data_IF_794662815928
#
_entry.id   IF_794662815928
#
_cell.length_a   1.000
_cell.length_b   1.000
_cell.length_c   1.000
_cell.angle_alpha   90.00
_cell.angle_beta   90.00
_cell.angle_gamma   90.00
#
_symmetry.space_group_name_H-M   'P 1'
#
loop_
_entity.id
_entity.type
_entity.pdbx_description
1 polymer ?
#
# COMPACT_ATOMS: atom_id res chain seq x y z
N UNK A 1 -16.09 -22.23 -40.09
CA UNK A 1 -16.97 -21.52 -38.67
C UNK A 1 -16.42 -22.54 -37.38
N UNK A 2 -17.07 -23.54 -37.51
CA UNK A 2 -15.80 -24.52 -36.28
C UNK A 2 -14.95 -24.00 -36.04
N UNK A 3 -13.63 -23.82 -36.65
CA UNK A 3 -12.47 -23.46 -35.66
C UNK A 3 -12.15 -22.07 -35.07
N UNK A 4 -13.42 -21.14 -35.61
CA UNK A 4 -13.10 -19.19 -35.05
C UNK A 4 -13.79 -19.68 -33.37
N UNK A 5 -14.80 -20.62 -33.45
CA UNK A 5 -15.74 -20.94 -32.08
C UNK A 5 -14.55 -21.40 -31.13
N UNK A 6 -13.74 -22.24 -31.33
CA UNK A 6 -12.90 -22.88 -30.88
C UNK A 6 -11.88 -21.79 -30.07
N UNK A 7 -10.92 -21.05 -31.28
CA UNK A 7 -10.42 -19.72 -30.37
C UNK A 7 -10.83 -18.95 -29.73
N UNK A 8 -12.00 -18.51 -29.50
CA UNK A 8 -13.03 -17.59 -28.87
C UNK A 8 -13.18 -18.54 -27.51
N UNK A 9 -13.10 -19.75 -27.44
CA UNK A 9 -13.60 -20.63 -26.69
C UNK A 9 -12.09 -20.23 -25.71
N UNK A 10 -11.20 -20.92 -26.36
CA UNK A 10 -9.83 -20.91 -25.54
C UNK A 10 -9.35 -19.26 -25.05
N UNK A 11 -9.85 -18.68 -25.69
CA UNK A 11 -9.38 -16.93 -25.51
C UNK A 11 -10.35 -16.80 -24.11
N UNK A 12 -11.28 -16.79 -24.30
CA UNK A 12 -12.32 -16.54 -23.05
C UNK A 12 -11.60 -17.66 -21.75
N UNK A 13 -11.12 -18.92 -21.76
CA UNK A 13 -10.85 -19.58 -20.76
C UNK A 13 -9.48 -19.25 -19.90
N UNK A 14 -8.61 -18.73 -20.56
CA UNK A 14 -6.83 -18.38 -20.63
C UNK A 14 -7.03 -17.00 -19.87
N UNK A 15 -7.88 -15.69 -20.58
CA UNK A 15 -7.21 -14.59 -20.08
C UNK A 15 -8.28 -14.14 -18.70
N UNK A 16 -9.11 -14.75 -17.90
CA UNK A 16 -8.99 -15.20 -16.74
C UNK A 16 -8.09 -15.10 -15.99
N UNK A 17 -7.35 -16.92 -16.97
CA UNK A 17 -6.22 -17.35 -15.72
C UNK A 17 -5.34 -16.27 -15.70
N UNK A 18 -4.67 -15.32 -16.64
CA UNK A 18 -3.62 -14.68 -16.88
C UNK A 18 -3.75 -13.52 -15.88
N UNK A 19 -5.01 -12.51 -15.99
CA UNK A 19 -5.64 -11.89 -15.38
C UNK A 19 -5.42 -12.28 -13.75
N UNK A 20 -6.01 -12.88 -13.25
CA UNK A 20 -5.80 -13.67 -12.32
C UNK A 20 -4.68 -14.07 -11.76
N UNK A 21 -3.76 -14.30 -11.98
CA UNK A 21 -2.38 -15.10 -11.61
C UNK A 21 -1.33 -13.70 -11.70
N UNK A 22 -1.82 -12.53 -12.29
CA UNK A 22 -0.99 -11.24 -12.22
C UNK A 22 -1.34 -10.60 -10.63
N UNK A 23 -2.69 -10.64 -10.38
CA UNK A 23 -3.57 -10.24 -8.89
C UNK A 23 -2.54 -10.95 -7.92
N UNK A 24 -2.11 -12.20 -8.21
CA UNK A 24 -1.24 -13.06 -6.85
C UNK A 24 -0.12 -12.55 -6.57
N UNK A 25 0.20 -12.15 -8.00
CA UNK A 25 2.33 -11.83 -7.51
C UNK A 25 2.73 -10.75 -7.06
N UNK A 26 1.16 -9.92 -7.25
CA UNK A 26 1.27 -8.79 -6.12
C UNK A 26 1.33 -8.37 -4.47
N UNK A 27 0.96 -9.58 -4.60
CA UNK A 27 0.94 -10.15 -2.58
C UNK A 27 2.91 -9.65 -2.18
N UNK A 28 3.08 -8.61 -2.03
CA UNK A 28 4.08 -8.47 -1.00
C UNK A 28 4.17 -8.81 0.30
N UNK A 29 5.16 -9.85 0.74
CA UNK A 29 5.57 -10.85 1.54
C UNK A 29 4.63 -10.38 3.30
N UNK A 30 4.05 -9.18 2.98
CA UNK A 30 3.34 -8.91 4.75
C UNK A 30 1.84 -8.60 3.86
N UNK A 31 1.13 -8.86 3.17
CA UNK A 31 -0.05 -8.69 2.51
C UNK A 31 -0.55 -7.40 2.52
N UNK A 32 -1.63 -7.39 2.52
CA UNK A 32 -2.22 -5.77 2.02
C UNK A 32 -2.23 -4.62 3.18
N UNK A 33 -1.16 -3.71 2.60
CA UNK A 33 -0.87 -2.69 3.48
C UNK A 33 -0.96 -1.50 3.00
N UNK A 34 -1.54 -0.32 3.89
CA UNK A 34 -1.37 1.09 3.11
C UNK A 34 -0.74 1.98 3.60
N UNK A 35 0.33 2.76 3.25
CA UNK A 35 1.13 4.12 3.39
C UNK A 35 0.55 5.35 2.74
N UNK A 36 1.18 6.39 3.17
CA UNK A 36 0.63 7.30 2.74
C UNK A 36 1.71 8.22 3.55
N UNK A 37 2.61 9.28 3.32
CA UNK A 37 3.42 10.17 3.57
C UNK A 37 2.94 11.48 2.77
N UNK A 38 3.09 12.61 3.52
CA UNK A 38 2.87 14.50 3.34
C UNK A 38 3.90 14.50 3.61
N UNK A 39 4.59 15.46 3.08
CA UNK A 39 5.25 16.09 3.04
C UNK A 39 5.51 17.95 2.77
N UNK A 40 6.25 18.62 3.58
CA UNK A 40 5.89 19.97 3.37
C UNK A 40 7.10 20.80 4.02
N UNK A 41 7.73 21.85 3.11
CA UNK A 41 8.71 22.98 3.82
C UNK A 41 8.40 24.17 3.26
N UNK A 42 8.48 25.57 4.13
CA UNK A 42 8.45 26.38 3.83
C UNK A 42 9.38 27.34 4.50
N UNK A 43 9.97 28.57 4.78
CA UNK A 43 10.66 29.68 5.13
C UNK A 43 10.47 29.14 6.96
N UNK A 44 9.85 29.08 7.68
CA UNK A 44 9.45 28.61 8.67
C UNK A 44 9.81 27.44 9.28
N UNK A 45 9.71 26.21 8.39
CA UNK A 45 10.29 24.76 8.89
C UNK A 45 9.75 23.81 8.28
N UNK A 46 9.70 23.23 8.36
CA UNK A 46 8.80 21.38 7.50
C UNK A 46 8.17 20.63 8.59
N UNK A 47 7.15 20.29 7.50
CA UNK A 47 6.38 19.40 7.92
C UNK A 47 6.32 18.18 7.50
N UNK A 48 6.28 16.91 8.21
CA UNK A 48 6.33 15.30 8.11
C UNK A 48 5.46 14.78 8.62
N UNK A 49 4.17 13.98 7.84
CA UNK A 49 3.06 13.40 8.08
C UNK A 49 2.98 11.75 7.14
N UNK A 50 3.24 10.85 8.36
CA UNK A 50 3.48 9.71 7.60
C UNK A 50 1.86 8.81 8.34
N UNK A 51 1.38 7.70 7.48
CA UNK A 51 0.59 6.77 7.69
C UNK A 51 0.84 5.82 7.36
N UNK A 52 0.91 4.71 7.85
CA UNK A 52 0.62 3.40 7.36
C UNK A 52 0.27 1.76 8.39
N UNK A 53 -0.29 1.49 7.62
CA UNK A 53 -1.10 0.06 8.35
C UNK A 53 -0.93 -1.33 7.73
N UNK A 54 -0.85 -2.55 7.93
CA UNK A 54 -0.67 -3.48 7.40
C UNK A 54 -0.63 -4.77 8.38
N UNK A 55 -0.12 -5.74 7.98
CA UNK A 55 -0.23 -7.39 8.58
C UNK A 55 1.38 -7.34 8.66
N UNK A 56 1.85 -7.96 9.95
CA UNK A 56 3.38 -8.15 9.93
C UNK A 56 3.25 -9.69 9.50
N UNK A 57 4.47 -10.43 9.47
CA UNK A 57 4.88 -11.92 8.56
C UNK A 57 4.09 -12.78 9.28
N UNK A 58 3.84 -12.44 11.12
CA UNK A 58 2.78 -13.74 11.82
C UNK A 58 1.41 -13.26 11.26
N UNK A 59 1.12 -12.22 10.72
CA UNK A 59 -0.64 -12.34 10.26
C UNK A 59 -1.21 -10.73 11.74
N UNK A 60 0.11 -10.20 12.36
CA UNK A 60 -0.77 -9.32 13.40
C UNK A 60 -1.46 -8.05 12.32
N UNK A 61 -2.39 -7.53 12.77
CA UNK A 61 -2.70 -5.89 12.21
C UNK A 61 -1.79 -4.65 13.18
N UNK A 62 -1.20 -4.16 12.63
CA UNK A 62 -1.01 -2.64 12.70
C UNK A 62 -1.25 -1.79 12.23
N UNK A 63 -1.52 -0.65 13.24
CA UNK A 63 -1.06 0.87 12.38
C UNK A 63 -0.65 1.63 13.23
N UNK A 64 0.06 3.06 12.29
CA UNK A 64 0.29 3.98 12.91
C UNK A 64 0.35 5.10 12.25
N UNK A 65 0.53 6.29 12.50
CA UNK A 65 0.34 7.66 12.45
C UNK A 65 1.49 8.36 12.57
N UNK A 66 2.59 8.98 12.49
CA UNK A 66 3.71 9.82 13.31
C UNK A 66 3.92 11.43 12.03
N UNK A 67 3.08 11.92 12.64
CA UNK A 67 3.60 13.78 12.35
C UNK A 67 5.29 14.57 13.32
N UNK A 68 5.41 14.86 12.38
CA UNK A 68 6.81 15.42 13.13
C UNK A 68 6.52 17.12 12.24
N UNK A 69 7.26 17.97 12.78
CA UNK A 69 7.30 19.46 12.58
C UNK A 69 8.49 20.08 13.03
N UNK A 70 9.63 20.39 12.24
CA UNK A 70 11.06 21.88 12.77
C UNK A 70 10.75 23.00 12.00
N UNK A 71 10.95 23.53 13.26
CA UNK A 71 11.04 24.90 12.80
C UNK A 71 12.25 25.59 13.73
N UNK A 72 12.47 27.36 13.51
CA UNK A 72 13.37 28.38 14.16
C UNK A 72 13.14 28.00 15.75
N UNK A 73 11.92 27.37 16.17
CA UNK A 73 11.93 27.61 18.07
C UNK A 73 11.96 26.10 18.42
N UNK A 74 12.85 25.40 17.35
CA UNK A 74 12.61 23.80 17.54
C UNK A 74 11.87 22.62 16.86
N UNK A 75 12.04 21.57 16.91
CA UNK A 75 11.46 20.43 16.49
C UNK A 75 10.65 19.46 17.39
N UNK A 76 9.21 19.28 16.91
CA UNK A 76 8.30 18.48 17.99
C UNK A 76 7.83 17.27 17.04
N UNK A 77 7.18 16.38 17.75
CA UNK A 77 6.29 14.94 17.21
C UNK A 77 5.59 14.42 17.69
N UNK A 78 4.68 14.07 17.03
CA UNK A 78 3.97 12.92 18.00
C UNK A 78 3.70 11.44 17.19
N UNK A 79 3.27 10.45 17.57
CA UNK A 79 2.82 9.24 16.52
C UNK A 79 1.80 8.59 17.37
N UNK A 80 0.97 8.07 17.02
CA UNK A 80 -0.11 7.14 17.72
C UNK A 80 -0.42 6.15 16.80
N UNK A 81 -0.49 4.93 17.77
CA UNK A 81 -0.28 3.41 16.99
C UNK A 81 -1.15 2.46 17.71
N UNK A 82 -1.70 1.15 17.17
CA UNK A 82 -2.07 0.21 17.70
C UNK A 82 -1.72 -0.89 16.92
N UNK A 83 -1.98 -2.06 17.44
CA UNK A 83 -1.62 -3.51 17.15
C UNK A 83 -2.07 -4.46 17.94
N UNK A 84 -2.51 -5.83 17.40
CA UNK A 84 -3.44 -6.92 17.87
C UNK A 84 -2.43 -8.38 18.08
#
# INVERSE_FOLDING_TARGET
MRSIAKYVAVGALVTPLVIGSAGFASAHDGGPGYKKSQDSANSSGGMSSSTVSGFTPDGKAYFKTTTKQAGPSGATGHSTGSHS
#
